data_IF_364509493904
#
_entry.id   IF_364509493904
#
_cell.length_a   1.000
_cell.length_b   1.000
_cell.length_c   1.000
_cell.angle_alpha   90.00
_cell.angle_beta   90.00
_cell.angle_gamma   90.00
#
_symmetry.space_group_name_H-M   'P 1'
#
loop_
_entity.id
_entity.type
_entity.pdbx_description
1 polymer ?
#
# COMPACT_ATOMS: atom_id res chain seq x y z
N UNK A 1 38.39 -7.64 13.53
CA UNK A 1 38.54 -6.16 13.55
C UNK A 1 37.76 -5.61 14.54
N UNK A 2 36.43 -5.97 14.73
CA UNK A 2 35.34 -5.26 15.42
C UNK A 2 35.68 -5.88 17.12
N UNK A 3 36.07 -7.32 17.23
CA UNK A 3 35.88 -7.71 18.32
C UNK A 3 34.95 -8.90 18.34
N UNK A 4 33.66 -8.69 18.03
CA UNK A 4 32.66 -9.42 17.99
C UNK A 4 32.44 -10.53 17.64
N UNK A 5 31.97 -11.69 18.52
CA UNK A 5 32.23 -13.13 18.52
C UNK A 5 30.10 -13.12 18.14
N UNK A 6 30.05 -13.36 16.74
CA UNK A 6 29.06 -14.04 16.55
C UNK A 6 28.96 -15.17 15.80
N UNK A 7 27.88 -15.71 15.62
CA UNK A 7 27.58 -17.13 14.67
C UNK A 7 27.21 -16.71 13.60
N UNK A 8 27.43 -17.59 12.66
CA UNK A 8 27.91 -17.42 11.21
C UNK A 8 26.63 -17.08 10.42
N UNK A 9 25.57 -18.34 11.18
CA UNK A 9 23.78 -18.39 10.95
C UNK A 9 23.26 -16.92 11.27
N UNK A 10 23.82 -16.72 12.59
CA UNK A 10 23.03 -15.23 13.44
C UNK A 10 24.14 -13.96 12.25
N UNK A 11 24.91 -13.92 11.69
CA UNK A 11 25.75 -13.18 10.96
C UNK A 11 24.75 -12.78 9.58
N UNK A 12 25.05 -14.32 8.95
CA UNK A 12 25.05 -13.75 7.43
C UNK A 12 23.93 -15.03 6.92
N UNK A 13 23.24 -16.03 7.59
CA UNK A 13 22.33 -17.09 7.08
C UNK A 13 21.38 -16.40 6.27
N UNK A 14 20.48 -17.07 6.10
CA UNK A 14 19.50 -17.36 5.16
C UNK A 14 18.32 -17.02 6.05
N UNK A 15 17.84 -17.31 7.06
CA UNK A 15 16.59 -15.98 7.86
C UNK A 15 17.09 -14.91 8.75
N UNK A 16 18.24 -14.45 8.82
CA UNK A 16 19.01 -13.39 8.96
C UNK A 16 18.63 -12.44 7.50
N UNK A 17 18.79 -12.50 7.08
CA UNK A 17 18.51 -11.92 5.19
C UNK A 17 17.39 -11.62 5.11
N UNK A 18 16.28 -12.30 5.74
CA UNK A 18 15.49 -13.00 5.34
C UNK A 18 14.26 -11.69 6.16
N UNK A 19 14.92 -11.45 7.74
CA UNK A 19 14.04 -11.05 8.70
C UNK A 19 14.47 -9.55 8.63
N UNK A 20 15.53 -9.64 9.07
CA UNK A 20 16.66 -8.36 9.49
C UNK A 20 17.39 -7.43 8.22
N UNK A 21 17.83 -7.95 7.07
CA UNK A 21 18.25 -6.97 5.79
C UNK A 21 17.65 -6.70 5.15
N UNK A 22 16.77 -7.59 4.95
CA UNK A 22 15.67 -7.68 3.83
C UNK A 22 16.53 -7.70 2.54
N UNK A 23 18.01 -8.48 2.36
CA UNK A 23 18.61 -8.79 1.15
C UNK A 23 18.04 -9.64 0.32
N UNK A 24 17.51 -10.73 1.20
CA UNK A 24 16.46 -11.90 0.48
C UNK A 24 15.65 -11.72 0.35
N UNK A 25 15.01 -12.05 -0.88
CA UNK A 25 13.52 -11.83 -1.00
C UNK A 25 12.55 -13.11 -0.60
N UNK A 26 13.15 -14.08 -0.71
CA UNK A 26 12.50 -15.57 -0.42
C UNK A 26 13.39 -16.53 0.85
N UNK A 27 12.69 -17.42 1.61
CA UNK A 27 13.05 -17.67 2.70
C UNK A 27 12.79 -18.96 1.46
N UNK A 28 13.74 -19.87 1.34
CA UNK A 28 13.88 -21.42 0.91
C UNK A 28 14.35 -22.40 2.13
N UNK A 29 13.36 -23.67 1.90
CA UNK A 29 14.08 -24.52 3.14
C UNK A 29 15.13 -25.98 2.49
N UNK A 30 14.98 -26.06 1.39
CA UNK A 30 16.22 -26.63 0.45
C UNK A 30 16.10 -26.13 -1.13
N UNK A 31 16.81 -26.68 -2.03
CA UNK A 31 17.14 -26.07 -3.45
C UNK A 31 15.96 -26.69 -3.69
N UNK A 32 15.36 -27.92 -4.27
CA UNK A 32 13.90 -27.89 -4.73
C UNK A 32 12.90 -26.48 -4.66
N UNK A 33 12.70 -26.60 -3.24
CA UNK A 33 11.72 -24.78 -2.85
C UNK A 33 12.31 -23.91 -3.49
N UNK A 34 13.82 -23.84 -3.76
CA UNK A 34 14.41 -22.83 -4.01
C UNK A 34 14.00 -22.56 -6.29
N UNK A 35 14.18 -24.02 -6.25
CA UNK A 35 14.20 -23.89 -7.71
C UNK A 35 12.57 -23.69 -8.32
N UNK A 36 11.92 -24.17 -7.31
CA UNK A 36 10.40 -23.91 -7.58
C UNK A 36 9.71 -22.46 -7.47
N UNK A 37 10.32 -21.51 -6.42
CA UNK A 37 10.14 -20.18 -6.47
C UNK A 37 10.46 -19.54 -7.51
N UNK A 38 11.52 -19.66 -7.79
CA UNK A 38 12.55 -19.25 -8.94
C UNK A 38 11.50 -19.23 -10.30
N UNK A 39 10.70 -20.70 -10.18
CA UNK A 39 10.12 -20.89 -11.86
C UNK A 39 8.86 -19.92 -11.42
N UNK A 40 8.22 -20.04 -10.23
CA UNK A 40 7.38 -19.47 -10.05
C UNK A 40 7.15 -17.48 -10.38
N UNK A 41 8.08 -17.24 -9.72
CA UNK A 41 8.70 -15.94 -10.09
C UNK A 41 9.41 -15.41 -11.54
N UNK A 42 9.63 -16.23 -12.56
CA UNK A 42 9.69 -15.87 -13.91
C UNK A 42 8.46 -16.86 -14.15
N UNK A 43 7.36 -16.83 -14.10
CA UNK A 43 5.83 -17.03 -14.85
C UNK A 43 5.36 -15.93 -14.40
N UNK A 44 5.62 -14.93 -13.74
CA UNK A 44 5.35 -13.73 -13.81
C UNK A 44 5.76 -12.54 -14.57
N UNK A 45 7.40 -12.70 -14.72
CA UNK A 45 8.03 -11.44 -15.38
C UNK A 45 7.77 -11.82 -16.79
N UNK A 46 7.81 -10.79 -17.57
CA UNK A 46 8.24 -11.23 -19.11
C UNK A 46 9.98 -11.93 -19.26
N UNK A 47 10.27 -11.75 -20.43
CA UNK A 47 11.60 -12.18 -20.97
C UNK A 47 13.16 -11.34 -20.75
N UNK A 48 11.69 -9.96 -20.67
CA UNK A 48 12.82 -8.63 -20.69
C UNK A 48 12.19 -7.13 -21.12
N UNK A 49 12.85 -6.31 -20.49
CA UNK A 49 11.76 -5.28 -20.56
C UNK A 49 11.44 -4.20 -21.16
N UNK A 50 11.28 -5.02 -22.55
CA UNK A 50 10.69 -4.36 -23.90
C UNK A 50 8.88 -4.97 -24.05
N UNK A 51 9.20 -6.42 -23.57
CA UNK A 51 7.90 -7.44 -24.17
C UNK A 51 6.70 -6.98 -22.62
N UNK A 52 5.77 -7.84 -22.97
CA UNK A 52 4.65 -7.47 -21.36
C UNK A 52 5.23 -8.43 -20.52
N UNK A 53 4.99 -8.80 -19.57
CA UNK A 53 4.48 -10.50 -18.69
C UNK A 53 3.52 -11.39 -19.41
N UNK A 54 3.87 -12.38 -19.24
CA UNK A 54 2.86 -13.49 -20.40
C UNK A 54 1.64 -13.32 -19.59
N UNK A 55 0.63 -13.67 -19.91
CA UNK A 55 -1.19 -13.71 -20.07
C UNK A 55 -1.18 -15.73 -19.48
N UNK A 56 -1.80 -15.97 -18.75
CA UNK A 56 -2.32 -17.37 -19.00
C UNK A 56 -3.74 -17.51 -18.75
N UNK A 57 -3.90 -18.53 -19.38
CA UNK A 57 -5.61 -18.82 -19.38
C UNK A 57 -5.65 -18.75 -17.79
N UNK A 58 -6.93 -18.29 -17.38
CA UNK A 58 -7.49 -18.35 -16.36
C UNK A 58 -8.67 -19.15 -16.38
N UNK A 59 -9.03 -19.79 -15.39
CA UNK A 59 -10.46 -20.67 -15.33
C UNK A 59 -11.50 -19.85 -14.26
N UNK A 60 -10.77 -19.11 -13.22
CA UNK A 60 -11.51 -18.29 -12.27
C UNK A 60 -12.31 -17.10 -12.95
N UNK A 61 -13.09 -17.11 -13.29
CA UNK A 61 -14.40 -16.49 -13.83
C UNK A 61 -13.66 -14.77 -13.42
N UNK A 62 -13.87 -13.97 -14.41
CA UNK A 62 -13.31 -12.48 -14.07
C UNK A 62 -14.52 -11.78 -13.74
N UNK A 63 -16.04 -12.34 -13.67
CA UNK A 63 -16.93 -11.65 -13.21
C UNK A 63 -16.91 -12.15 -11.56
N UNK A 64 -16.82 -13.02 -11.24
CA UNK A 64 -16.85 -13.63 -9.81
C UNK A 64 -16.86 -12.37 -8.77
N UNK A 65 -17.86 -12.70 -8.13
CA UNK A 65 -18.17 -11.36 -6.99
C UNK A 65 -17.49 -11.76 -5.80
N UNK A 66 -16.71 -11.31 -4.92
CA UNK A 66 -15.75 -11.64 -3.79
C UNK A 66 -17.06 -11.24 -2.38
N UNK A 67 -18.07 -11.70 -2.38
CA UNK A 67 -19.21 -11.65 -1.19
C UNK A 67 -18.33 -11.42 -0.38
N UNK A 68 -17.92 -12.17 0.76
CA UNK A 68 -17.33 -12.20 2.22
C UNK A 68 -16.37 -10.88 2.04
N UNK A 69 -16.02 -10.09 1.43
CA UNK A 69 -15.23 -8.77 1.61
C UNK A 69 -16.48 -7.54 2.22
N UNK A 70 -17.55 -7.79 1.47
CA UNK A 70 -18.49 -6.63 1.96
C UNK A 70 -18.40 -6.39 3.36
N UNK A 71 -18.46 -7.64 4.72
CA UNK A 71 -18.65 -7.12 5.85
C UNK A 71 -17.08 -7.73 6.42
N UNK A 72 -15.82 -7.30 5.37
CA UNK A 72 -14.69 -8.32 5.90
C UNK A 72 -13.95 -7.34 7.10
N UNK A 73 -14.14 -5.71 6.47
CA UNK A 73 -13.46 -5.10 7.34
C UNK A 73 -14.50 -4.42 8.97
N UNK A 74 -13.64 -5.14 9.96
CA UNK A 74 -14.64 -4.90 11.03
C UNK A 74 -14.74 -3.38 11.02
N UNK A 75 -16.06 -3.08 11.96
CA UNK A 75 -16.60 -1.72 11.76
C UNK A 75 -16.02 -1.37 13.06
N UNK A 76 -15.39 -1.65 13.88
CA UNK A 76 -14.20 -0.98 14.90
C UNK A 76 -12.85 -1.18 14.32
N UNK A 77 -12.50 0.02 13.65
CA UNK A 77 -11.59 0.18 12.97
C UNK A 77 -10.01 0.14 13.38
N UNK A 78 -10.36 -0.18 15.30
CA UNK A 78 -8.98 -0.46 15.68
C UNK A 78 -8.59 -1.93 15.93
N UNK A 79 -9.68 -3.07 15.30
CA UNK A 79 -9.35 -3.75 15.16
C UNK A 79 -8.73 -4.20 13.62
N UNK A 80 -7.53 -5.21 14.23
CA UNK A 80 -6.56 -5.20 13.37
C UNK A 80 -7.72 -6.88 12.30
N UNK A 81 -7.22 -6.66 11.03
CA UNK A 81 -6.93 -7.48 10.10
C UNK A 81 -6.66 -8.13 9.23
N UNK A 82 -6.15 -9.47 8.56
CA UNK A 82 -5.27 -9.63 7.32
C UNK A 82 -5.45 -9.26 6.33
N UNK A 83 -4.87 -8.07 5.78
CA UNK A 83 -4.86 -7.66 4.34
C UNK A 83 -4.40 -9.08 3.56
N UNK A 84 -3.78 -10.00 3.56
CA UNK A 84 -3.20 -11.06 2.71
C UNK A 84 -4.91 -11.85 2.54
N UNK A 85 -5.69 -11.66 3.11
CA UNK A 85 -6.93 -12.33 2.99
C UNK A 85 -8.12 -11.83 1.36
N UNK A 86 -7.63 -10.35 1.74
CA UNK A 86 -8.58 -9.59 0.90
C UNK A 86 -7.88 -9.77 -0.49
N UNK A 87 -6.04 -9.64 -0.48
CA UNK A 87 -5.14 -10.24 -2.06
C UNK A 87 -6.25 -11.38 -2.60
N UNK A 88 -5.59 -12.22 -1.48
CA UNK A 88 -6.00 -13.40 -2.12
C UNK A 88 -7.18 -13.87 -2.40
N UNK A 89 -8.79 -13.03 -1.87
CA UNK A 89 -9.39 -13.06 -2.43
C UNK A 89 -10.21 -12.82 -3.80
N UNK A 90 -9.96 -11.42 -3.86
CA UNK A 90 -9.70 -10.93 -5.48
C UNK A 90 -8.45 -11.14 -6.67
N UNK A 91 -8.04 -12.47 -5.75
CA UNK A 91 -6.80 -12.83 -7.32
C UNK A 91 -7.31 -14.22 -7.87
N UNK A 92 -7.03 -14.45 -8.76
CA UNK A 92 -6.73 -15.36 -9.49
C UNK A 92 -7.00 -16.65 -9.00
N UNK A 93 -7.80 -17.88 -8.58
CA UNK A 93 -7.56 -19.16 -7.97
C UNK A 93 -6.74 -18.81 -6.28
N UNK A 94 -7.38 -17.37 -6.14
CA UNK A 94 -6.86 -17.08 -4.59
C UNK A 94 -5.53 -17.50 -4.51
N UNK A 95 -4.65 -17.64 -5.35
CA UNK A 95 -2.83 -17.18 -5.45
C UNK A 95 -2.11 -15.78 -5.36
N UNK A 96 -1.85 -15.35 -4.55
CA UNK A 96 -0.82 -14.73 -4.04
C UNK A 96 0.71 -15.04 -3.64
N UNK A 97 1.63 -14.92 -4.49
CA UNK A 97 3.05 -14.99 -4.41
C UNK A 97 3.71 -13.75 -3.84
N UNK A 98 3.69 -14.17 -2.30
CA UNK A 98 4.16 -13.08 -1.73
C UNK A 98 5.92 -12.53 -2.02
N UNK A 99 6.39 -11.59 -1.96
CA UNK A 99 7.84 -10.95 -1.75
C UNK A 99 8.18 -10.73 -0.61
N UNK A 100 9.53 -11.27 0.31
CA UNK A 100 10.22 -10.17 1.03
C UNK A 100 8.68 -10.66 2.60
N UNK A 101 8.29 -11.70 2.26
CA UNK A 101 7.05 -11.82 3.59
C UNK A 101 7.75 -12.18 4.81
N UNK A 102 8.82 -12.29 4.99
CA UNK A 102 9.50 -12.22 6.40
C UNK A 102 10.33 -10.86 7.09
N UNK A 103 10.29 -9.33 5.75
CA UNK A 103 10.72 -8.52 6.26
C UNK A 103 10.04 -7.12 6.19
N UNK A 104 10.38 -5.97 6.92
CA UNK A 104 9.05 -5.07 6.51
C UNK A 104 7.51 -5.65 6.76
N UNK A 105 6.82 -6.04 7.73
CA UNK A 105 5.73 -7.33 7.76
C UNK A 105 4.62 -6.03 7.69
N UNK A 106 4.42 -4.98 8.01
CA UNK A 106 4.18 -3.98 7.94
C UNK A 106 3.56 -3.12 6.74
N UNK A 107 4.48 -3.91 5.29
CA UNK A 107 4.22 -3.31 4.44
C UNK A 107 4.10 -4.87 3.71
N UNK A 108 2.61 -5.21 2.62
CA UNK A 108 2.92 -6.58 2.04
C UNK A 108 3.74 -6.24 0.60
N UNK A 109 4.32 -6.81 -0.20
CA UNK A 109 4.55 -6.87 -1.43
C UNK A 109 4.81 -8.18 -2.34
N UNK A 110 3.85 -8.44 -3.27
CA UNK A 110 4.28 -9.53 -4.31
C UNK A 110 3.38 -9.85 -5.12
N UNK A 111 3.03 -11.11 -6.26
CA UNK A 111 2.44 -10.78 -7.40
C UNK A 111 1.22 -11.57 -7.14
N UNK A 112 0.05 -11.07 -7.84
CA UNK A 112 -0.61 -12.06 -8.16
C UNK A 112 -1.24 -11.81 -9.82
N UNK A 113 -2.35 -13.14 -10.17
CA UNK A 113 -2.90 -13.03 -11.42
C UNK A 113 -4.63 -12.13 -11.11
N UNK A 114 -4.90 -11.46 -12.21
CA UNK A 114 -6.36 -11.28 -12.49
C UNK A 114 -6.78 -11.38 -13.88
N UNK A 115 -7.41 -11.89 -14.01
CA UNK A 115 -7.33 -12.47 -15.42
C UNK A 115 -6.94 -12.79 -16.44
N UNK A 116 -5.94 -13.53 -15.56
CA UNK A 116 -4.71 -14.26 -16.38
C UNK A 116 -3.47 -13.26 -16.34
N UNK A 117 -3.34 -12.07 -16.62
CA UNK A 117 -2.53 -11.15 -15.98
C UNK A 117 -1.70 -10.57 -15.05
N UNK A 118 -0.38 -10.88 -14.92
CA UNK A 118 0.74 -10.38 -13.92
C UNK A 118 0.02 -9.06 -13.16
N UNK A 119 0.12 -8.88 -12.13
CA UNK A 119 -0.23 -7.68 -11.05
C UNK A 119 0.79 -7.65 -9.87
N UNK A 120 1.37 -6.77 -10.06
CA UNK A 120 2.23 -6.16 -8.48
C UNK A 120 1.92 -5.38 -7.84
N UNK A 121 1.41 -6.14 -6.19
CA UNK A 121 0.65 -5.78 -5.30
C UNK A 121 1.41 -5.00 -4.06
N UNK A 122 1.06 -3.82 -3.64
CA UNK A 122 1.58 -2.92 -2.72
C UNK A 122 0.34 -2.74 -1.49
N UNK A 123 0.27 -3.45 -0.56
CA UNK A 123 -0.77 -2.96 0.45
C UNK A 123 0.02 -2.81 1.89
N UNK A 124 -0.78 -2.23 2.90
CA UNK A 124 -0.58 -1.66 3.96
C UNK A 124 -0.85 -3.87 4.89
N UNK A 125 -0.07 -4.03 6.17
CA UNK A 125 -0.91 -5.07 6.72
C UNK A 125 -0.83 -4.27 8.19
N UNK A 126 -2.63 -4.12 8.76
CA UNK A 126 -3.12 -3.54 9.89
C UNK A 126 -2.30 -4.14 10.79
N UNK A 127 -2.39 -5.55 10.69
CA UNK A 127 -1.74 -6.48 11.91
C UNK A 127 -0.85 -6.18 12.07
N UNK A 128 0.60 -5.22 12.12
CA UNK A 128 1.73 -5.19 12.17
C UNK A 128 1.89 -3.58 12.19
N UNK A 129 1.82 -3.17 13.59
CA UNK A 129 2.34 -1.22 13.20
C UNK A 129 1.15 -1.01 12.72
N UNK A 130 -0.18 -1.33 12.76
CA UNK A 130 -1.68 -1.10 12.41
C UNK A 130 -1.47 -0.60 11.39
N UNK A 131 -0.17 -1.39 9.95
CA UNK A 131 -0.29 -0.50 8.78
C UNK A 131 0.72 0.25 8.13
N UNK A 132 0.99 1.23 9.07
CA UNK A 132 2.41 2.07 9.72
C UNK A 132 3.38 1.94 8.70
N UNK A 133 3.64 2.89 7.80
CA UNK A 133 5.09 2.82 7.06
C UNK A 133 6.43 3.34 7.48
N UNK A 134 7.29 2.36 8.07
CA UNK A 134 8.81 3.09 8.96
C UNK A 134 9.31 2.65 7.62
N UNK A 135 10.77 2.96 8.00
CA UNK A 135 12.01 3.56 7.05
C UNK A 135 11.74 1.62 6.44
N UNK A 136 12.16 1.06 6.64
CA UNK A 136 12.29 -0.25 5.71
C UNK A 136 11.16 -1.08 5.49
N UNK A 137 9.48 -0.50 5.59
CA UNK A 137 8.38 -0.81 4.74
C UNK A 137 8.26 0.24 3.71
N UNK A 138 9.06 1.47 3.53
CA UNK A 138 9.33 2.21 2.47
C UNK A 138 10.83 1.92 1.55
N UNK A 139 11.51 1.19 1.96
CA UNK A 139 12.04 0.78 0.91
C UNK A 139 12.06 -0.25 0.67
N UNK A 140 11.32 -1.22 0.82
CA UNK A 140 10.65 -2.50 0.61
C UNK A 140 9.70 -1.94 -0.62
N UNK A 141 8.75 -1.38 -0.16
CA UNK A 141 7.87 -0.97 -1.57
C UNK A 141 8.53 -0.10 -2.56
N UNK A 142 9.32 0.83 -2.43
CA UNK A 142 10.41 1.35 -3.15
C UNK A 142 11.02 0.77 -4.41
N UNK A 143 11.52 -0.27 -3.82
CA UNK A 143 12.24 -1.37 -4.40
C UNK A 143 10.74 -2.39 -5.80
N UNK A 144 9.80 -2.62 -4.52
CA UNK A 144 9.14 -3.88 -5.30
C UNK A 144 8.56 -2.74 -6.64
N UNK A 145 7.96 -1.50 -6.34
CA UNK A 145 7.50 -0.53 -7.15
C UNK A 145 8.45 -0.41 -9.07
N UNK A 146 9.67 -0.27 -8.41
CA UNK A 146 10.63 0.15 -9.40
C UNK A 146 10.60 -1.41 -10.52
N UNK A 147 10.84 -2.61 -9.40
CA UNK A 147 10.74 -3.72 -10.53
C UNK A 147 9.45 -3.72 -11.25
N UNK A 148 7.92 -3.94 -10.60
CA UNK A 148 7.04 -3.93 -11.48
C UNK A 148 7.53 -3.49 -12.58
N UNK A 149 7.43 -1.97 -12.54
CA UNK A 149 7.63 -0.68 -13.80
C UNK A 149 8.71 -1.46 -14.48
N UNK A 150 9.99 -1.76 -14.16
CA UNK A 150 11.06 -2.41 -14.90
C UNK A 150 10.82 -3.40 -15.67
N UNK A 151 9.44 -4.23 -15.42
CA UNK A 151 9.14 -5.44 -16.07
C UNK A 151 7.74 -4.77 -16.72
N UNK A 152 7.38 -4.04 -16.98
CA UNK A 152 6.00 -3.68 -17.13
C UNK A 152 4.83 -4.35 -16.52
N UNK A 153 4.97 -5.05 -15.32
CA UNK A 153 3.77 -5.54 -14.38
C UNK A 153 3.30 -3.90 -14.26
N UNK A 154 1.36 -4.09 -14.37
CA UNK A 154 0.78 -2.91 -13.62
C UNK A 154 1.05 -3.07 -11.92
N UNK A 155 0.61 -2.54 -11.12
CA UNK A 155 0.88 -2.32 -9.61
C UNK A 155 -0.93 -1.89 -9.68
N UNK A 156 -1.02 -2.09 -8.52
CA UNK A 156 -2.19 -2.19 -7.41
C UNK A 156 -1.51 -1.77 -5.71
N UNK A 157 -2.06 -0.63 -5.59
CA UNK A 157 -1.91 -0.33 -4.26
C UNK A 157 -3.43 -0.62 -3.69
N UNK A 158 -3.00 -1.26 -2.16
CA UNK A 158 -4.54 -1.26 -1.46
C UNK A 158 -4.10 -0.96 -0.25
N UNK A 159 -4.83 0.45 0.32
CA UNK A 159 -4.24 1.33 1.62
C UNK A 159 -5.17 1.20 2.12
N UNK A 160 -4.08 0.60 3.37
CA UNK A 160 -5.00 0.91 4.66
C UNK A 160 -3.90 1.71 5.75
N UNK A 161 -3.60 2.72 5.51
CA UNK A 161 -2.46 3.04 6.40
C UNK A 161 -3.01 4.69 7.24
N UNK A 162 -2.53 4.74 8.36
CA UNK A 162 -2.90 5.94 9.87
C UNK A 162 -2.04 6.85 9.56
N UNK A 163 -0.47 6.67 8.89
CA UNK A 163 0.80 7.48 8.96
C UNK A 163 1.89 6.80 8.67
N UNK A 164 2.81 7.11 8.49
CA UNK A 164 4.00 6.91 9.00
C UNK A 164 4.64 6.85 10.48
N UNK A 165 5.25 6.10 10.31
CA UNK A 165 5.69 5.64 11.94
C UNK A 165 6.35 6.84 12.78
N UNK A 166 6.14 7.01 14.42
CA UNK A 166 6.18 8.52 14.46
C UNK A 166 7.90 8.10 15.25
N UNK A 167 8.37 8.86 16.53
CA UNK A 167 9.08 8.63 17.00
C UNK A 167 10.71 8.72 16.72
N UNK A 168 11.23 9.30 17.56
CA UNK A 168 12.91 9.78 17.47
C UNK A 168 14.01 8.30 16.63
N UNK A 169 13.95 7.26 16.55
CA UNK A 169 14.46 6.05 16.17
C UNK A 169 13.97 6.13 14.18
N UNK A 170 13.21 6.68 14.31
CA UNK A 170 12.48 6.58 12.95
C UNK A 170 12.80 8.15 12.46
N UNK A 171 12.81 9.01 12.97
CA UNK A 171 13.41 10.50 12.67
C UNK A 171 14.87 10.56 12.39
N UNK A 172 15.76 9.98 13.68
CA UNK A 172 16.97 10.04 13.49
C UNK A 172 17.36 8.95 12.14
N UNK A 173 16.47 8.06 11.91
CA UNK A 173 16.64 6.69 11.05
C UNK A 173 16.93 7.88 9.52
N UNK A 174 16.05 8.95 9.27
CA UNK A 174 15.77 9.47 8.02
C UNK A 174 14.73 8.82 7.35
N UNK A 175 13.33 8.86 8.08
CA UNK A 175 12.48 8.37 7.63
C UNK A 175 11.67 9.04 6.58
N UNK A 176 12.20 10.44 6.21
CA UNK A 176 11.21 11.55 5.29
C UNK A 176 12.55 11.28 4.19
N UNK A 177 13.87 10.54 3.89
CA UNK A 177 14.27 9.83 3.08
C UNK A 177 14.08 9.06 3.02
N UNK A 178 13.65 7.69 3.59
CA UNK A 178 13.18 6.76 2.66
C UNK A 178 11.79 6.58 2.54
N UNK A 179 11.10 7.32 2.93
CA UNK A 179 9.27 7.33 2.50
C UNK A 179 9.29 8.06 0.68
N UNK A 180 10.45 9.44 1.05
CA UNK A 180 10.25 9.48 -0.25
C UNK A 180 10.90 9.22 -1.39
N UNK A 181 11.45 7.84 -1.10
CA UNK A 181 11.83 6.91 -1.89
C UNK A 181 10.70 6.29 -2.90
N UNK A 182 9.36 5.64 -1.88
CA UNK A 182 8.13 5.32 -2.61
C UNK A 182 7.55 6.37 -3.27
N UNK A 183 7.49 7.51 -2.99
CA UNK A 183 7.26 8.81 -3.46
C UNK A 183 7.89 9.07 -5.31
N UNK A 184 8.69 8.84 -5.34
CA UNK A 184 9.42 8.83 -6.29
C UNK A 184 9.62 7.80 -7.28
N UNK A 185 9.49 6.66 -6.78
CA UNK A 185 8.87 5.11 -7.44
C UNK A 185 7.65 5.22 -7.72
N UNK A 186 6.62 5.98 -6.97
CA UNK A 186 5.52 5.91 -7.94
C UNK A 186 5.07 6.95 -8.66
N UNK A 187 5.86 8.09 -8.97
CA UNK A 187 5.89 9.42 -9.72
C UNK A 187 6.98 8.89 -11.07
N UNK A 188 7.82 8.08 -10.81
CA UNK A 188 8.92 7.61 -12.16
C UNK A 188 8.12 6.59 -12.68
N UNK A 189 7.06 5.36 -11.89
CA UNK A 189 6.61 4.58 -12.49
C UNK A 189 5.48 4.70 -13.93
N UNK A 190 5.67 3.84 -14.70
CA UNK A 190 4.98 4.35 -16.06
C UNK A 190 3.90 3.24 -16.94
N UNK A 191 4.24 2.20 -15.89
CA UNK A 191 2.73 0.54 -15.83
C UNK A 191 1.53 1.45 -15.45
N UNK A 192 0.35 1.28 -15.74
CA UNK A 192 -0.71 1.02 -15.02
C UNK A 192 -1.02 1.05 -13.80
N UNK A 193 -1.29 2.16 -12.82
CA UNK A 193 -1.62 2.49 -11.39
C UNK A 193 -2.34 2.28 -10.34
N UNK A 194 -3.68 1.60 -10.21
CA UNK A 194 -4.67 1.24 -9.44
C UNK A 194 -4.48 1.71 -8.38
N UNK A 195 -5.27 2.08 -7.73
CA UNK A 195 -5.82 2.23 -6.16
C UNK A 195 -6.80 1.52 -5.75
N UNK A 196 -6.65 0.76 -4.41
CA UNK A 196 -8.20 0.62 -4.36
C UNK A 196 -7.98 1.23 -2.64
N UNK A 197 -8.67 2.04 -2.14
CA UNK A 197 -8.80 2.67 -0.65
C UNK A 197 -9.79 1.35 0.19
N UNK A 198 -9.13 1.12 1.22
CA UNK A 198 -10.04 0.12 1.74
C UNK A 198 -10.18 0.39 3.61
N UNK A 199 -9.59 1.13 3.89
CA UNK A 199 -9.49 1.78 5.41
C UNK A 199 -9.09 2.99 5.38
N UNK A 200 -8.25 3.33 6.50
CA UNK A 200 -7.39 4.53 6.92
C UNK A 200 -6.47 4.55 5.49
N UNK A 201 -6.71 6.13 4.68
CA UNK A 201 -5.45 7.08 4.13
C UNK A 201 -5.36 8.03 4.63
N UNK A 202 -4.44 8.24 5.99
CA UNK A 202 -3.83 9.33 6.69
C UNK A 202 -2.70 9.86 6.59
N UNK A 203 -3.20 11.62 6.32
CA UNK A 203 -1.51 12.40 6.02
C UNK A 203 -0.75 12.07 5.10
N UNK A 204 0.73 12.24 5.06
CA UNK A 204 2.20 12.15 4.34
C UNK A 204 2.41 11.06 4.20
N UNK A 205 1.42 9.46 4.34
CA UNK A 205 1.29 8.14 4.18
C UNK A 205 0.66 7.92 3.21
N UNK A 206 -0.46 8.40 3.05
CA UNK A 206 -1.41 9.10 1.49
C UNK A 206 -0.72 9.47 0.42
N UNK A 207 -0.42 9.80 -0.04
CA UNK A 207 0.41 10.11 -1.15
C UNK A 207 1.72 8.77 -1.38
N UNK A 208 2.17 8.55 -0.51
CA UNK A 208 3.41 7.03 -0.54
C UNK A 208 2.20 5.95 -0.71
N UNK A 209 1.54 5.63 -0.49
CA UNK A 209 0.31 4.68 -1.00
C UNK A 209 -0.34 4.35 -2.60
N UNK A 210 0.48 5.75 -3.19
CA UNK A 210 0.07 6.55 -4.69
C UNK A 210 -1.51 7.15 -4.34
N UNK A 211 -1.74 7.98 -3.31
CA UNK A 211 -3.07 8.48 -3.62
C UNK A 211 -2.91 9.78 -4.78
N UNK A 212 -3.87 10.38 -5.46
CA UNK A 212 -4.17 11.33 -5.91
C UNK A 212 -2.99 12.28 -6.41
N UNK A 213 -2.90 12.97 -5.53
CA UNK A 213 -1.31 13.21 -5.45
C UNK A 213 -0.29 13.09 -6.67
N UNK A 214 -0.20 11.36 -6.79
CA UNK A 214 0.72 10.87 -7.78
C UNK A 214 0.14 10.79 -8.69
N UNK A 215 -1.00 11.06 -9.25
CA UNK A 215 -1.65 10.76 -10.24
C UNK A 215 -1.80 9.42 -10.41
N UNK A 216 -2.50 8.12 -9.90
CA UNK A 216 -2.64 6.86 -10.51
C UNK A 216 -3.53 7.10 -11.33
N UNK A 217 -4.16 5.83 -12.18
CA UNK A 217 -4.95 5.69 -13.52
C UNK A 217 -6.15 5.58 -12.99
N UNK A 218 -6.38 4.72 -12.20
CA UNK A 218 -7.73 4.52 -10.91
C UNK A 218 -7.69 4.61 -9.64
N UNK A 219 -8.58 5.21 -8.77
CA UNK A 219 -8.66 5.08 -7.86
C UNK A 219 -9.74 5.17 -7.09
N UNK A 220 -9.78 3.64 -6.13
CA UNK A 220 -11.42 3.03 -5.90
C UNK A 220 -11.31 3.28 -4.81
N UNK A 221 -12.59 3.60 -4.05
CA UNK A 221 -12.65 3.65 -2.65
C UNK A 221 -13.88 2.75 -2.03
N UNK A 222 -13.56 1.78 -0.90
CA UNK A 222 -14.72 1.25 -0.25
C UNK A 222 -15.80 1.95 0.94
N UNK A 223 -16.55 1.29 1.13
CA UNK A 223 -17.23 2.73 2.08
C UNK A 223 -16.86 2.60 2.95
N UNK A 224 -15.83 1.84 3.36
CA UNK A 224 -15.26 2.04 4.76
C UNK A 224 -13.85 2.91 4.99
N UNK A 225 -13.19 3.44 3.73
CA UNK A 225 -12.31 4.59 3.77
C UNK A 225 -12.20 5.57 4.26
N UNK A 226 -11.44 6.31 4.72
CA UNK A 226 -11.46 7.21 5.42
C UNK A 226 -10.22 8.15 4.73
N UNK A 227 -10.27 9.10 4.00
CA UNK A 227 -8.88 9.84 3.12
C UNK A 227 -8.97 11.41 3.90
N UNK A 228 -7.94 11.24 4.69
CA UNK A 228 -7.89 12.46 5.26
C UNK A 228 -6.47 12.91 5.19
N UNK A 229 -6.10 14.76 5.64
CA UNK A 229 -4.97 14.97 5.61
C UNK A 229 -4.46 14.90 6.95
N UNK A 230 -5.24 14.83 8.09
CA UNK A 230 -5.00 15.32 9.36
C UNK A 230 -6.15 14.26 10.60
N UNK A 231 -5.72 13.43 11.17
CA UNK A 231 -6.50 12.89 12.55
C UNK A 231 -7.47 13.71 12.77
N UNK A 232 -8.48 13.60 12.97
CA UNK A 232 -10.33 14.73 13.73
C UNK A 232 -9.39 15.25 14.70
N UNK A 233 -8.46 14.83 15.81
CA UNK A 233 -7.69 15.45 17.30
C UNK A 233 -7.04 16.70 16.97
N UNK A 234 -6.21 16.33 16.00
CA UNK A 234 -5.16 17.27 15.44
C UNK A 234 -6.30 18.31 14.10
N UNK A 235 -6.85 17.85 13.36
CA UNK A 235 -7.57 18.81 12.60
C UNK A 235 -8.71 20.20 13.57
N UNK A 236 -9.07 19.52 14.82
CA UNK A 236 -10.13 20.35 15.63
C UNK A 236 -8.93 20.94 16.13
N UNK A 237 -7.59 20.30 16.74
CA UNK A 237 -6.91 21.31 17.54
C UNK A 237 -5.93 22.76 16.64
N UNK A 238 -6.25 22.21 15.22
CA UNK A 238 -5.74 23.26 14.65
C UNK A 238 -6.80 24.26 13.93
N UNK A 239 -8.07 23.58 13.51
CA UNK A 239 -8.92 24.71 12.80
C UNK A 239 -10.13 25.17 13.72
N UNK A 240 -10.49 24.82 14.79
CA UNK A 240 -11.06 25.21 16.07
C UNK A 240 -10.14 26.11 17.03
N UNK A 241 -9.09 26.10 17.29
CA UNK A 241 -8.33 26.46 18.09
C UNK A 241 -8.89 28.11 18.75
N UNK A 242 -9.39 28.96 17.53
CA UNK A 242 -9.75 30.18 18.40
C UNK A 242 -11.13 30.24 19.22
N UNK A 243 -11.95 29.13 18.88
CA UNK A 243 -12.94 29.22 19.17
C UNK A 243 -12.85 28.11 20.38
N UNK A 244 -11.96 27.19 20.93
CA UNK A 244 -11.32 26.84 22.10
C UNK A 244 -10.93 27.37 23.08
N UNK A 245 -10.38 28.27 22.86
CA UNK A 245 -9.39 29.54 23.46
C UNK A 245 -11.11 30.69 24.12
N UNK A 246 -11.70 31.22 23.30
CA UNK A 246 -12.57 31.57 23.81
C UNK A 246 -13.49 30.94 24.53
N UNK A 247 -13.67 29.38 24.02
CA UNK A 247 -14.75 28.51 25.56
C UNK A 247 -13.47 28.97 26.48
N UNK A 248 -12.64 28.76 26.65
CA UNK A 248 -11.50 28.77 27.92
C UNK A 248 -11.28 29.94 28.67
N UNK A 249 -11.78 30.97 28.12
CA UNK A 249 -11.62 32.26 28.72
C UNK A 249 -13.47 32.79 29.16
N UNK A 250 -14.30 31.94 28.27
CA UNK A 250 -15.87 32.38 29.30
C UNK A 250 -15.79 30.94 29.98
N UNK A 251 -14.95 29.93 30.25
CA UNK A 251 -15.38 29.02 31.77
C UNK A 251 -16.31 27.87 31.08
N UNK A 252 -16.06 27.66 29.84
CA UNK A 252 -17.07 26.77 29.17
C UNK A 252 -16.19 25.35 29.39
N UNK A 253 -17.08 24.13 29.43
CA UNK A 253 -16.50 22.98 29.54
C UNK A 253 -15.50 22.38 27.89
N UNK A 254 -14.23 23.45 28.22
CA UNK A 254 -13.30 22.92 26.95
C UNK A 254 -13.55 21.70 26.05
N UNK A 255 -13.53 20.31 27.44
CA UNK A 255 -13.17 18.97 26.94
C UNK A 255 -14.13 18.50 26.33
N UNK A 256 -15.53 18.67 26.57
CA UNK A 256 -17.24 18.53 25.80
C UNK A 256 -17.30 18.89 24.84
N UNK A 257 -16.70 20.63 24.31
CA UNK A 257 -16.89 20.91 23.43
C UNK A 257 -16.05 20.78 22.14
N UNK A 258 -14.86 20.05 22.83
CA UNK A 258 -13.57 19.69 21.74
C UNK A 258 -14.01 18.42 21.44
N UNK A 259 -14.77 17.59 21.97
CA UNK A 259 -15.57 16.05 21.37
C UNK A 259 -15.91 15.99 20.29
N UNK A 260 -17.14 17.30 20.90
CA UNK A 260 -18.12 17.35 19.77
C UNK A 260 -17.65 17.79 18.50
N UNK A 261 -16.89 18.84 18.50
CA UNK A 261 -16.16 19.02 17.20
C UNK A 261 -15.19 17.80 16.93
N UNK A 262 -14.79 16.89 17.09
CA UNK A 262 -14.07 15.81 16.99
C UNK A 262 -14.79 14.97 16.40
N UNK A 263 -16.14 15.40 16.70
CA UNK A 263 -17.05 13.84 16.45
C UNK A 263 -17.83 14.37 14.83
N UNK A 264 -17.96 15.90 14.90
CA UNK A 264 -18.33 16.59 14.05
C UNK A 264 -17.69 16.62 12.89
N UNK A 265 -16.19 16.17 12.71
CA UNK A 265 -15.18 16.39 11.64
C UNK A 265 -14.92 14.71 11.31
N UNK A 266 -15.42 13.78 12.42
CA UNK A 266 -15.77 12.32 11.69
C UNK A 266 -17.07 12.30 10.91
N UNK A 267 -18.19 12.76 11.42
CA UNK A 267 -19.25 12.68 10.74
C UNK A 267 -19.06 13.39 9.29
N UNK A 268 -18.29 14.21 9.43
CA UNK A 268 -18.13 15.32 7.61
C UNK A 268 -16.92 14.52 6.87
N UNK A 269 -16.05 13.81 7.45
CA UNK A 269 -14.86 14.02 6.66
C UNK A 269 -14.14 12.06 6.69
N UNK A 270 -14.87 11.51 7.61
CA UNK A 270 -14.48 9.66 7.89
C UNK A 270 -15.16 9.16 7.05
N UNK A 271 -14.88 9.59 5.84
CA UNK A 271 -16.01 8.76 4.89
C UNK A 271 -15.77 9.20 3.53
N UNK A 272 -15.60 8.33 2.40
CA UNK A 272 -15.11 8.31 1.16
C UNK A 272 -15.83 9.10 0.63
N UNK A 273 -17.04 9.60 0.47
CA UNK A 273 -17.85 10.53 -0.42
C UNK A 273 -17.60 12.19 -0.21
N UNK A 274 -17.27 12.19 0.50
CA UNK A 274 -16.40 13.61 1.07
C UNK A 274 -15.21 14.00 0.02
N UNK A 275 -14.70 13.05 0.06
CA UNK A 275 -13.61 12.89 -0.87
C UNK A 275 -13.81 12.69 -2.19
N UNK A 276 -14.55 12.12 -2.78
CA UNK A 276 -15.29 11.99 -3.76
C UNK A 276 -15.87 13.03 -4.76
N UNK A 277 -16.52 13.87 -3.22
CA UNK A 277 -17.19 15.05 -3.51
C UNK A 277 -16.05 16.18 -4.43
N UNK A 278 -15.11 15.95 -4.13
CA UNK A 278 -13.15 16.96 -4.62
C UNK A 278 -13.03 15.90 -5.69
N UNK A 279 -13.27 15.07 -6.34
CA UNK A 279 -12.41 14.18 -7.22
C UNK A 279 -11.43 13.29 -6.68
N UNK A 280 -11.46 12.84 -5.38
CA UNK A 280 -10.19 12.49 -4.96
C UNK A 280 -9.95 10.89 -5.69
N UNK A 281 -11.53 10.32 -5.90
CA UNK A 281 -11.73 9.16 -5.99
C UNK A 281 -12.68 9.02 -7.24
N UNK A 282 -12.55 8.04 -8.52
CA UNK A 282 -13.39 8.12 -9.24
C UNK A 282 -14.80 7.32 -9.27
N UNK A 283 -14.62 6.14 -8.45
CA UNK A 283 -15.83 5.81 -7.39
C UNK A 283 -15.51 5.15 -6.21
N UNK A 284 -16.98 5.29 -5.34
CA UNK A 284 -16.84 4.27 -3.98
C UNK A 284 -17.45 2.92 -4.58
N UNK A 285 -16.85 2.14 -4.39
CA UNK A 285 -17.25 0.87 -5.11
C UNK A 285 -17.94 -0.58 -4.07
N UNK A 286 -18.70 -1.36 -4.18
CA UNK A 286 -18.87 -2.20 -3.52
C UNK A 286 -17.79 -3.21 -3.41
N UNK A 287 -17.34 -3.86 -2.03
CA UNK A 287 -15.88 -4.55 -2.24
C UNK A 287 -16.25 -5.96 -2.43
N UNK A 288 -17.46 -6.16 -2.89
CA UNK A 288 -17.72 -7.73 -3.36
C UNK A 288 -17.07 -7.53 -4.82
N UNK A 289 -17.32 -6.27 -5.78
CA UNK A 289 -17.65 -5.75 -6.94
C UNK A 289 -15.54 -5.91 -7.25
N UNK A 290 -14.77 -5.29 -5.86
CA UNK A 290 -13.61 -5.03 -6.53
C UNK A 290 -12.65 -5.96 -7.13
N UNK A 291 -12.91 -7.39 -7.99
CA UNK A 291 -11.98 -8.02 -8.29
C UNK A 291 -12.64 -7.82 -10.36
N UNK A 292 -13.98 -7.65 -10.18
CA UNK A 292 -14.62 -7.56 -11.75
C UNK A 292 -13.84 -6.02 -12.13
N UNK A 293 -14.09 -5.03 -11.31
CA UNK A 293 -13.41 -3.90 -11.77
C UNK A 293 -12.21 -3.38 -11.33
N UNK A 294 -11.17 -4.20 -11.40
CA UNK A 294 -9.62 -3.77 -11.50
C UNK A 294 -9.59 -4.51 -12.58
N UNK A 295 -9.96 -5.70 -12.87
CA UNK A 295 -9.86 -6.95 -14.28
C UNK A 295 -10.34 -5.70 -15.09
N UNK A 296 -11.19 -5.05 -15.21
CA UNK A 296 -12.33 -4.31 -15.87
C UNK A 296 -11.40 -2.86 -16.64
N UNK A 297 -10.21 -2.45 -15.18
CA UNK A 297 -9.73 -1.27 -15.50
C UNK A 297 -8.17 -1.64 -16.00
N UNK A 298 -7.78 -3.06 -15.60
CA UNK A 298 -6.58 -3.34 -16.51
C UNK A 298 -6.98 -3.57 -17.79
N UNK A 299 -7.81 -4.06 -18.46
CA UNK A 299 -8.07 -4.26 -19.42
C UNK A 299 -8.11 -2.78 -20.56
N UNK A 300 -8.75 -1.57 -19.73
CA UNK A 300 -8.54 -0.58 -20.72
C UNK A 300 -7.53 0.42 -20.21
N UNK A 301 -6.48 -0.17 -19.72
CA UNK A 301 -5.38 0.85 -20.03
C UNK A 301 -3.88 -0.54 -20.52
N UNK A 302 -4.42 -1.74 -20.79
CA UNK A 302 -3.84 -2.62 -21.45
C UNK A 302 -2.55 -2.09 -22.38
N UNK A 303 -2.84 -1.33 -23.34
CA UNK A 303 -2.16 -0.19 -24.04
C UNK A 303 -1.65 0.99 -23.56
N UNK A 304 -1.59 1.49 -22.55
CA UNK A 304 -0.90 2.61 -21.95
C UNK A 304 0.23 2.86 -21.93
N UNK A 305 0.53 3.77 -22.58
CA UNK A 305 1.87 4.08 -23.14
C UNK A 305 2.33 5.62 -22.51
N UNK A 306 3.47 6.19 -21.78
CA UNK A 306 3.75 6.85 -20.78
C UNK A 306 5.52 7.43 -21.35
N UNK A 307 5.31 8.91 -22.08
CA UNK A 307 6.13 9.33 -22.48
C UNK A 307 7.21 10.59 -21.22
N UNK A 308 8.17 10.06 -20.69
CA UNK A 308 8.65 10.75 -19.60
C UNK A 308 9.37 11.95 -20.22
N UNK A 309 9.79 13.07 -20.07
CA UNK A 309 11.29 13.62 -20.51
C UNK A 309 12.60 13.14 -20.20
N UNK A 310 13.46 13.38 -21.43
CA UNK A 310 14.47 12.47 -21.33
C UNK A 310 15.62 13.12 -20.54
N UNK A 311 16.13 12.40 -19.47
CA UNK A 311 16.99 12.90 -18.44
C UNK A 311 18.25 12.17 -18.52
N UNK A 312 19.33 12.06 -18.25
CA UNK A 312 20.59 11.04 -17.61
C UNK A 312 20.22 10.26 -17.10
N UNK A 313 19.45 10.33 -16.03
CA UNK A 313 19.28 9.00 -14.56
C UNK A 313 18.27 10.36 -14.08
N UNK A 314 17.54 9.12 -13.41
CA UNK A 314 16.59 9.08 -12.52
C UNK A 314 17.74 10.17 -11.20
N UNK A 315 16.91 10.43 -10.23
CA UNK A 315 17.54 11.28 -8.58
C UNK A 315 16.75 10.62 -8.05
N UNK A 316 16.52 9.28 -7.66
CA UNK A 316 15.86 9.05 -6.56
C UNK A 316 16.42 9.40 -5.49
N UNK A 317 15.63 9.50 -4.19
CA UNK A 317 16.75 9.77 -2.80
C UNK A 317 16.72 8.85 -2.53
N UNK A 318 18.85 8.61 -1.26
CA UNK A 318 19.47 7.81 -1.28
C UNK A 318 19.83 7.86 0.10
#
# INVERSE_FOLDING_TARGET
MTGEVVDAEKLGGAYTHNTVSGVSHFFCENDEDCIEKIKTLLSYLPENCREMPPEFPCEDDPERRCEMLNDFIPEDLKKAYDMKEIIREIADDHVFFETQALYATNMITGFIRMGGCSVGVVANQPRTLAGCIDINASDKAARFIRTCDCFNIPLLSIADVPGYMPGTNQEFGGIIRHGAKMLYAWSEATVPKIVMAVGKVVGGARPAMCSWELHPDFIFAWPTAQMVVVGAEGAVDICRKHELKAAEENGEDVAALRERYIEEYKEEFFNPYKAAEYGKFEDVIEPADSRRIIINTLRLFKNKQVVLPAKKHGNMPV
#
